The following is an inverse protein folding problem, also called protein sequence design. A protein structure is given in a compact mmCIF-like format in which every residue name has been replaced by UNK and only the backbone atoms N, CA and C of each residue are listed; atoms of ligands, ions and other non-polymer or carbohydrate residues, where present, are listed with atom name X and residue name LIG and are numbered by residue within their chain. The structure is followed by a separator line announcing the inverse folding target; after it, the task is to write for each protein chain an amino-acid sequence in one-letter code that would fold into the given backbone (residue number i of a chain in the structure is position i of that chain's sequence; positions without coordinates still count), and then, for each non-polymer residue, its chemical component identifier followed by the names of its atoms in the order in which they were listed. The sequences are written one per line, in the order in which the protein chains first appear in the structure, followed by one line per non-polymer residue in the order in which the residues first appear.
data_IF_991946967813
#
_entry.id   IF_991946967813
#
_cell.length_a   1.000
_cell.length_b   1.000
_cell.length_c   1.000
_cell.angle_alpha   90.00
_cell.angle_beta   90.00
_cell.angle_gamma   90.00
#
_symmetry.space_group_name_H-M   'P 1'
#
loop_
_entity.id
_entity.type
_entity.pdbx_description
1 polymer ?
#
# COMPACT_ATOMS: atom_id res chain seq x y z
N UNK A 1 10.82 -22.34 -18.31
CA UNK A 1 11.66 -21.56 -18.22
C UNK A 1 10.80 -20.40 -17.48
N UNK A 2 11.23 -20.47 -16.14
CA UNK A 2 10.04 -19.96 -14.88
C UNK A 2 10.07 -18.26 -15.12
N UNK A 3 9.12 -17.46 -15.50
CA UNK A 3 9.54 -16.13 -15.92
C UNK A 3 8.26 -15.13 -15.78
N UNK A 4 8.43 -13.97 -15.01
CA UNK A 4 7.39 -13.28 -14.84
C UNK A 4 6.77 -12.99 -15.99
N UNK A 5 5.99 -12.23 -16.10
CA UNK A 5 4.78 -11.65 -16.94
C UNK A 5 5.66 -10.60 -17.39
N UNK A 6 6.05 -9.84 -16.66
CA UNK A 6 6.21 -9.02 -16.95
C UNK A 6 7.41 -7.94 -15.56
N UNK A 7 9.11 -7.94 -16.45
CA UNK A 7 10.08 -7.80 -15.24
C UNK A 7 10.00 -5.96 -15.82
N UNK A 8 10.13 -5.52 -15.24
CA UNK A 8 10.63 -4.65 -15.18
C UNK A 8 11.76 -3.42 -14.53
N UNK A 9 12.83 -3.26 -15.63
CA UNK A 9 14.49 -2.80 -15.48
C UNK A 9 14.18 -1.13 -15.72
N UNK A 10 13.42 -0.22 -16.43
CA UNK A 10 13.24 0.45 -17.05
C UNK A 10 13.02 1.52 -16.51
N UNK A 11 13.05 2.80 -15.69
CA UNK A 11 12.66 3.91 -15.65
C UNK A 11 11.48 4.60 -16.13
N UNK A 12 10.55 5.42 -15.70
CA UNK A 12 9.73 5.73 -16.45
C UNK A 12 8.94 5.16 -17.52
N UNK A 13 8.83 3.36 -17.26
CA UNK A 13 7.94 3.01 -18.18
C UNK A 13 6.96 3.22 -18.60
N UNK A 14 6.06 3.20 -19.28
CA UNK A 14 4.16 4.00 -19.67
C UNK A 14 3.61 2.45 -19.90
N UNK A 15 2.68 1.87 -19.43
CA UNK A 15 1.87 0.96 -19.87
C UNK A 15 0.63 1.18 -20.00
N UNK A 16 0.27 1.90 -21.18
CA UNK A 16 -1.16 2.22 -21.86
C UNK A 16 -1.86 1.25 -22.10
N UNK A 17 -3.33 1.44 -21.40
CA UNK A 17 -4.39 0.64 -21.54
C UNK A 17 -5.05 1.12 -22.86
N UNK A 18 -4.94 0.38 -24.04
CA UNK A 18 -5.57 1.19 -24.79
C UNK A 18 -7.45 -0.10 -25.34
N UNK A 19 -7.10 -0.91 -24.84
CA UNK A 19 -8.54 -1.88 -24.57
C UNK A 19 -7.93 -3.07 -23.74
N UNK A 20 -8.67 -3.82 -22.96
CA UNK A 20 -8.80 -4.80 -22.34
C UNK A 20 -7.66 -5.90 -22.32
N UNK A 21 -6.78 -5.76 -21.55
CA UNK A 21 -5.67 -6.43 -21.77
C UNK A 21 -5.06 -7.72 -20.32
N UNK A 22 -4.29 -8.42 -20.59
CA UNK A 22 -3.55 -9.42 -19.06
C UNK A 22 -2.60 -9.71 -19.35
N UNK A 23 -2.09 -9.69 -18.31
CA UNK A 23 -0.81 -9.98 -18.02
C UNK A 23 -1.04 -11.03 -16.88
N UNK A 24 -0.98 -12.29 -17.34
CA UNK A 24 -0.75 -13.60 -16.35
C UNK A 24 0.83 -14.38 -16.24
N UNK A 25 0.93 -14.91 -14.82
CA UNK A 25 2.01 -15.76 -14.80
C UNK A 25 2.06 -16.87 -14.09
N UNK A 26 1.75 -18.26 -14.67
CA UNK A 26 1.56 -19.47 -13.55
C UNK A 26 2.45 -19.53 -12.63
N UNK A 27 3.47 -18.93 -12.81
CA UNK A 27 4.92 -19.90 -11.27
C UNK A 27 5.19 -18.56 -11.50
N UNK A 28 5.38 -17.14 -11.47
CA UNK A 28 5.44 -16.03 -10.99
C UNK A 28 4.66 -14.88 -10.51
N UNK A 29 5.39 -13.77 -10.57
CA UNK A 29 4.74 -12.40 -10.28
C UNK A 29 4.69 -11.98 -11.61
N UNK A 30 3.19 -11.19 -11.75
CA UNK A 30 2.39 -11.01 -13.40
C UNK A 30 3.23 -9.55 -13.69
N UNK A 31 3.74 -8.69 -12.76
CA UNK A 31 4.65 -7.84 -12.80
C UNK A 31 5.90 -7.12 -11.74
N UNK A 32 6.66 -7.62 -11.95
CA UNK A 32 7.78 -7.21 -11.35
C UNK A 32 8.36 -5.98 -11.45
N UNK A 33 8.68 -5.03 -10.57
CA UNK A 33 8.98 -3.28 -10.45
C UNK A 33 10.32 -3.81 -9.79
N UNK A 34 11.12 -3.57 -10.60
CA UNK A 34 12.58 -3.88 -10.13
C UNK A 34 12.97 -2.08 -9.80
N UNK A 35 12.68 -1.56 -8.55
CA UNK A 35 13.38 -0.29 -8.17
C UNK A 35 13.00 1.16 -9.07
N UNK A 36 12.12 0.79 -9.93
CA UNK A 36 11.56 1.81 -11.21
C UNK A 36 10.87 2.57 -10.67
N UNK A 37 10.13 3.70 -11.60
CA UNK A 37 9.34 4.20 -11.66
C UNK A 37 8.06 3.84 -12.99
N UNK A 38 6.68 3.11 -12.76
CA UNK A 38 6.10 3.11 -13.57
C UNK A 38 4.91 3.74 -13.60
N UNK A 39 4.15 3.63 -15.04
CA UNK A 39 3.15 4.15 -14.86
C UNK A 39 2.05 3.67 -15.80
N UNK A 40 0.90 2.93 -15.16
CA UNK A 40 -0.21 2.51 -15.86
C UNK A 40 -1.37 3.32 -16.10
N UNK A 41 -1.51 4.16 -17.11
CA UNK A 41 -2.55 4.51 -17.43
C UNK A 41 -3.45 4.24 -18.70
N UNK A 42 -4.84 4.59 -18.84
CA UNK A 42 -5.42 4.89 -20.24
C UNK A 42 -7.02 4.29 -19.51
N UNK A 43 -8.46 4.05 -20.25
CA UNK A 43 -9.34 4.07 -20.43
C UNK A 43 -10.01 2.86 -20.30
N UNK A 44 -9.05 1.79 -19.97
CA UNK A 44 -9.64 0.24 -20.34
C UNK A 44 -8.97 -0.62 -19.14
N UNK A 45 -9.53 -1.94 -18.99
CA UNK A 45 -8.84 -2.52 -18.01
C UNK A 45 -7.71 -3.72 -18.19
N UNK A 46 -6.90 -3.60 -17.41
CA UNK A 46 -6.06 -4.37 -17.05
C UNK A 46 -5.91 -5.35 -15.87
N UNK A 47 -6.13 -6.83 -16.30
CA UNK A 47 -5.82 -7.56 -15.90
C UNK A 47 -4.63 -8.15 -15.19
N UNK A 48 -4.22 -8.51 -14.28
CA UNK A 48 -3.08 -8.82 -13.68
C UNK A 48 -3.19 -9.87 -12.75
N UNK A 49 -2.73 -11.21 -13.03
CA UNK A 49 -2.80 -12.72 -12.50
C UNK A 49 -1.16 -13.12 -12.43
N UNK A 50 -0.63 -13.51 -10.79
CA UNK A 50 0.10 -13.91 -10.81
C UNK A 50 0.33 -15.24 -9.70
N UNK A 51 1.18 -15.81 -9.73
CA UNK A 51 0.89 -17.31 -9.68
C UNK A 51 -0.17 -17.72 -8.11
N UNK A 52 -0.38 -18.26 -7.89
CA UNK A 52 -0.99 -19.53 -6.80
C UNK A 52 -0.33 -20.72 -6.27
N UNK A 53 0.74 -20.75 -7.30
CA UNK A 53 1.31 -22.35 -7.65
C UNK A 53 3.04 -22.31 -6.74
N UNK A 54 3.20 -21.00 -7.20
CA UNK A 54 4.80 -20.84 -6.82
C UNK A 54 5.48 -21.55 -5.19
N UNK A 55 6.38 -22.02 -5.03
CA UNK A 55 6.89 -22.43 -4.21
C UNK A 55 8.08 -21.40 -3.29
N UNK A 56 8.45 -20.34 -3.78
CA UNK A 56 8.84 -19.14 -3.33
C UNK A 56 7.78 -18.13 -3.35
N UNK A 57 7.72 -17.60 -1.61
CA UNK A 57 6.67 -16.90 -1.40
C UNK A 57 6.70 -15.33 -2.50
N UNK A 58 7.85 -15.01 -2.53
CA UNK A 58 8.48 -13.67 -3.25
C UNK A 58 7.84 -13.96 -4.61
N UNK A 59 7.27 -15.01 -5.65
CA UNK A 59 6.27 -15.01 -6.72
C UNK A 59 5.16 -15.43 -6.69
N UNK A 60 4.12 -15.47 -5.60
CA UNK A 60 3.02 -15.28 -5.09
C UNK A 60 2.45 -14.27 -5.27
N UNK A 61 2.81 -13.00 -6.36
CA UNK A 61 2.11 -11.94 -6.29
C UNK A 61 1.38 -11.62 -7.50
N UNK A 62 0.49 -10.67 -8.05
CA UNK A 62 -0.07 -9.88 -9.04
C UNK A 62 1.00 -9.41 -9.13
N UNK A 63 1.38 -8.11 -8.36
CA UNK A 63 2.55 -7.12 -8.93
C UNK A 63 3.30 -7.10 -7.85
N UNK A 64 4.45 -7.13 -7.66
CA UNK A 64 5.75 -7.21 -6.77
C UNK A 64 6.33 -5.83 -7.48
N UNK A 65 6.63 -5.16 -6.58
CA UNK A 65 6.71 -3.22 -6.78
C UNK A 65 8.03 -3.33 -5.88
N UNK A 66 8.98 -2.74 -5.83
CA UNK A 66 10.40 -2.22 -5.27
C UNK A 66 10.65 -1.21 -5.69
N UNK A 67 9.64 -0.18 -6.39
CA UNK A 67 9.77 1.40 -6.96
C UNK A 67 8.69 2.10 -6.64
N UNK A 68 8.18 2.88 -7.58
CA UNK A 68 7.19 3.29 -7.44
C UNK A 68 6.41 2.64 -8.61
N UNK A 69 4.79 2.79 -8.39
CA UNK A 69 3.73 2.53 -9.54
C UNK A 69 2.75 3.52 -9.26
N UNK A 70 2.07 4.24 -10.12
CA UNK A 70 1.27 5.04 -11.09
C UNK A 70 0.07 4.17 -11.21
N UNK A 71 -1.29 4.30 -10.74
CA UNK A 71 -2.54 3.62 -11.76
C UNK A 71 -3.34 4.97 -11.54
N UNK A 72 -3.70 5.09 -12.99
CA UNK A 72 -4.10 6.03 -13.46
C UNK A 72 -5.79 6.20 -14.53
N UNK A 73 -6.33 6.85 -14.35
CA UNK A 73 -7.33 7.09 -15.39
C UNK A 73 -7.59 5.30 -16.10
N UNK A 74 -7.51 4.60 -15.35
CA UNK A 74 -7.89 2.81 -15.92
C UNK A 74 -8.35 2.21 -14.97
N UNK A 75 -9.01 0.92 -15.09
CA UNK A 75 -9.08 -0.43 -14.59
C UNK A 75 -8.26 -1.08 -14.48
N UNK A 76 -7.81 -1.57 -12.96
CA UNK A 76 -7.00 -2.60 -12.82
C UNK A 76 -7.59 -3.63 -11.87
N UNK A 77 -7.56 -4.93 -12.42
CA UNK A 77 -7.76 -6.42 -11.78
C UNK A 77 -6.62 -6.92 -11.49
N UNK A 78 -6.14 -7.31 -10.01
CA UNK A 78 -4.86 -8.00 -9.69
C UNK A 78 -5.28 -8.95 -8.58
N UNK A 79 -4.50 -10.16 -9.03
CA UNK A 79 -5.16 -11.31 -7.86
C UNK A 79 -3.30 -11.98 -8.13
N UNK A 80 -3.19 -12.36 -6.59
CA UNK A 80 -2.04 -13.02 -6.71
C UNK A 80 -2.15 -14.59 -4.92
N UNK A 81 -1.52 -15.34 -5.33
CA UNK A 81 -1.37 -16.50 -4.02
C UNK A 81 -1.34 -15.71 -2.55
N UNK A 82 -0.15 -14.77 -2.23
CA UNK A 82 0.30 -14.22 -1.42
C UNK A 82 -0.29 -12.69 -1.49
N UNK A 83 -0.59 -12.03 -2.02
CA UNK A 83 -0.47 -10.50 -2.29
C UNK A 83 -1.29 -10.31 -4.11
N UNK A 84 -1.93 -9.24 -3.96
CA UNK A 84 -2.38 -8.59 -5.17
C UNK A 84 -1.62 -7.53 -5.58
N UNK A 85 -1.31 -6.71 -4.32
CA UNK A 85 -0.29 -5.39 -4.68
C UNK A 85 0.58 -5.62 -3.21
N UNK A 86 1.97 -5.66 -3.77
CA UNK A 86 2.78 -5.69 -3.32
C UNK A 86 4.46 -4.39 -2.80
N UNK A 87 4.49 -4.16 -1.97
CA UNK A 87 5.93 -3.45 -1.51
C UNK A 87 5.57 -2.51 -2.35
N UNK A 88 6.87 -1.55 -2.26
CA UNK A 88 7.01 -0.20 -2.61
C UNK A 88 6.23 0.99 -2.36
N UNK A 89 6.04 2.09 -3.79
CA UNK A 89 5.50 3.03 -3.24
C UNK A 89 3.97 3.05 -4.43
N UNK A 90 2.79 3.35 -3.99
CA UNK A 90 1.79 3.50 -4.90
C UNK A 90 1.23 4.61 -4.92
N UNK A 91 0.15 4.87 -6.30
CA UNK A 91 -0.67 6.48 -6.56
C UNK A 91 -1.34 6.01 -7.55
N UNK A 92 -2.98 6.17 -6.41
CA UNK A 92 -4.01 5.38 -7.23
C UNK A 92 -4.87 7.20 -7.54
N UNK A 93 -5.08 7.38 -8.85
CA UNK A 93 -5.58 8.52 -9.26
C UNK A 93 -6.61 8.46 -10.46
N UNK A 94 -7.99 8.50 -10.05
CA UNK A 94 -8.52 8.54 -10.69
C UNK A 94 -9.10 7.41 -11.14
N UNK A 95 -8.91 6.12 -10.40
CA UNK A 95 -8.95 5.01 -11.35
C UNK A 95 -9.78 3.41 -10.19
N UNK A 96 -10.18 2.98 -11.25
CA UNK A 96 -10.82 1.76 -10.44
C UNK A 96 -9.86 0.72 -9.85
N UNK A 97 -9.47 0.14 -8.81
CA UNK A 97 -8.95 -1.17 -8.93
C UNK A 97 -9.29 -1.95 -8.14
N UNK A 98 -9.72 -3.06 -8.17
CA UNK A 98 -9.77 -4.89 -7.27
C UNK A 98 -8.92 -5.54 -7.13
N UNK A 99 -8.24 -5.77 -5.65
CA UNK A 99 -7.44 -6.41 -5.47
C UNK A 99 -7.68 -7.42 -4.48
N UNK A 100 -7.09 -8.70 -4.51
CA UNK A 100 -6.80 -10.19 -3.96
C UNK A 100 -5.56 -10.56 -3.88
N UNK A 101 -4.86 -11.24 -2.85
CA UNK A 101 -4.46 -11.87 -2.44
C UNK A 101 -4.33 -12.40 -0.77
N UNK A 102 -3.38 -13.08 -0.55
CA UNK A 102 -3.28 -14.45 0.29
C UNK A 102 -4.04 -15.05 1.19
N UNK A 103 -5.35 -15.70 -0.23
CA UNK A 103 -6.24 -17.29 0.11
C UNK A 103 -5.42 -18.47 0.58
N UNK A 104 -4.49 -18.84 0.00
CA UNK A 104 -3.57 -19.86 0.23
C UNK A 104 -2.55 -19.66 0.75
N UNK A 105 -1.80 -18.76 1.26
CA UNK A 105 -0.54 -18.33 1.96
C UNK A 105 -0.21 -18.83 2.85
N UNK A 106 0.40 -19.62 3.51
CA UNK A 106 0.94 -19.63 4.97
C UNK A 106 2.34 -18.45 5.32
N UNK A 107 3.12 -17.75 3.95
CA UNK A 107 3.40 -16.68 4.26
C UNK A 107 3.00 -15.29 5.48
N UNK A 108 3.93 -15.07 6.11
CA UNK A 108 3.75 -14.02 7.31
C UNK A 108 3.25 -12.90 6.21
N UNK A 109 3.53 -12.35 5.53
CA UNK A 109 3.84 -11.20 4.26
C UNK A 109 2.62 -11.38 3.54
N UNK A 110 1.69 -11.98 3.65
CA UNK A 110 0.07 -11.76 2.84
C UNK A 110 -0.49 -10.51 3.07
N UNK A 111 -1.31 -10.43 2.04
CA UNK A 111 -2.15 -9.27 1.72
C UNK A 111 -2.78 -9.17 0.80
N UNK A 112 -4.10 -8.42 0.28
CA UNK A 112 -4.65 -7.71 -0.56
C UNK A 112 -3.86 -6.67 -1.57
N UNK A 113 -3.44 -5.82 -0.67
CA UNK A 113 -2.30 -4.95 -0.92
C UNK A 113 -1.72 -5.00 0.79
N UNK A 114 -0.25 -5.20 0.43
CA UNK A 114 0.71 -4.91 1.36
C UNK A 114 2.00 -4.52 1.26
N UNK A 115 3.08 -4.52 2.54
CA UNK A 115 4.24 -3.76 2.44
C UNK A 115 4.82 -2.89 1.97
N UNK A 116 3.50 -2.05 1.76
CA UNK A 116 3.73 -0.16 1.19
C UNK A 116 4.89 0.09 2.00
N UNK A 117 5.61 0.37 1.25
CA UNK A 117 7.14 1.59 1.96
C UNK A 117 6.71 2.99 2.44
N UNK A 118 7.17 3.09 3.53
CA UNK A 118 7.45 4.49 4.08
C UNK A 118 5.94 5.25 4.91
N UNK A 119 5.05 5.13 3.41
CA UNK A 119 3.67 5.85 3.93
C UNK A 119 2.72 4.96 2.80
N UNK A 120 1.10 5.21 3.84
CA UNK A 120 0.44 4.51 2.82
C UNK A 120 0.29 4.92 1.42
N UNK A 121 -0.62 3.98 0.46
CA UNK A 121 -0.11 4.93 -0.93
C UNK A 121 -1.36 6.28 -0.56
N UNK A 122 -0.94 7.14 -1.51
CA UNK A 122 -1.34 8.17 -1.84
C UNK A 122 -2.73 7.75 -3.13
N UNK A 123 -4.26 8.52 -2.88
CA UNK A 123 -5.32 8.31 -3.23
C UNK A 123 -5.85 10.17 -4.35
N UNK A 124 -6.23 10.05 -5.20
CA UNK A 124 -6.40 11.08 -5.72
C UNK A 124 -7.42 10.78 -6.53
N UNK A 125 -8.90 11.38 -6.65
CA UNK A 125 -9.97 11.45 -7.04
C UNK A 125 -10.46 10.15 -7.16
N UNK A 126 -10.08 9.14 -6.31
CA UNK A 126 -10.38 7.68 -5.98
C UNK A 126 -10.33 7.36 -4.35
N UNK A 127 -10.96 6.32 -3.83
CA UNK A 127 -11.03 5.89 -2.54
C UNK A 127 -11.15 4.00 -2.01
N UNK A 128 -10.89 3.68 -1.18
CA UNK A 128 -11.20 2.56 -0.78
C UNK A 128 -12.37 2.24 -0.56
N UNK A 129 -13.24 1.69 -1.24
CA UNK A 129 -14.91 1.84 -1.34
C UNK A 129 -15.68 0.21 -0.81
N UNK A 130 -14.74 -0.83 -0.66
CA UNK A 130 -15.03 -2.11 0.07
C UNK A 130 -14.05 -3.02 0.37
N UNK A 131 -13.90 -3.26 1.31
CA UNK A 131 -14.56 -3.23 2.61
C UNK A 131 -14.58 -1.83 3.49
N UNK A 132 -15.86 -1.58 3.88
CA UNK A 132 -16.02 -0.53 4.95
C UNK A 132 -15.05 -0.74 6.24
N UNK A 133 -14.19 0.56 6.49
CA UNK A 133 -14.01 0.55 8.42
C UNK A 133 -12.52 -0.22 8.13
N UNK A 134 -11.70 -0.41 6.51
CA UNK A 134 -10.46 -0.77 6.47
C UNK A 134 -9.63 0.68 7.13
N UNK A 135 -8.29 0.49 7.60
CA UNK A 135 -7.01 0.98 7.54
C UNK A 135 -5.44 0.66 7.75
N UNK A 136 -4.56 1.62 7.55
CA UNK A 136 -3.38 1.16 7.34
C UNK A 136 -2.90 1.33 8.58
N UNK A 137 -1.79 0.13 8.57
CA UNK A 137 -1.59 -0.05 10.12
C UNK A 137 -0.02 -0.26 9.87
N UNK A 138 1.30 0.63 10.48
CA UNK A 138 2.38 0.27 10.67
C UNK A 138 3.15 -0.85 11.21
N UNK A 139 4.15 -1.74 10.15
CA UNK A 139 4.52 -2.50 10.97
C UNK A 139 5.90 -1.94 11.56
N UNK A 140 5.83 -2.14 12.86
CA UNK A 140 6.97 -1.83 13.80
C UNK A 140 8.22 -3.04 13.97
N UNK A 141 7.98 -3.59 13.36
CA UNK A 141 9.22 -5.06 13.22
C UNK A 141 10.42 -4.54 12.80
N UNK A 142 10.75 -3.86 11.90
CA UNK A 142 11.62 -3.51 10.88
C UNK A 142 11.96 -2.05 10.98
N UNK A 143 13.49 -2.19 10.70
CA UNK A 143 14.09 -0.90 10.72
C UNK A 143 12.80 1.00 9.51
N UNK A 144 12.61 0.33 8.88
CA UNK A 144 11.85 1.31 7.73
C UNK A 144 10.42 0.94 8.22
N UNK A 145 9.50 1.76 8.00
CA UNK A 145 7.96 1.93 8.21
C UNK A 145 7.40 0.70 7.16
N UNK A 146 6.92 0.16 7.09
CA UNK A 146 6.17 -0.67 6.33
C UNK A 146 4.38 -0.77 6.41
N UNK A 147 3.78 -0.33 5.76
CA UNK A 147 2.17 -0.92 5.45
C UNK A 147 1.82 -1.99 5.09
N UNK A 148 0.80 -2.04 5.97
CA UNK A 148 -0.42 -3.44 5.11
C UNK A 148 -1.91 -2.78 5.64
N UNK A 149 -3.14 -2.96 4.76
CA UNK A 149 -4.42 -2.39 5.02
C UNK A 149 -5.15 -3.61 5.90
N UNK A 150 -5.81 -3.48 6.57
CA UNK A 150 -6.08 -3.88 7.65
C UNK A 150 -8.04 -3.60 8.18
N UNK A 151 -8.64 -5.06 8.15
CA UNK A 151 -9.72 -4.08 8.46
C UNK A 151 -10.07 -3.87 10.12
N UNK A 152 -11.14 -3.82 10.46
CA UNK A 152 -12.01 -3.00 11.53
C UNK A 152 -11.82 -4.22 12.88
N UNK A 153 -11.54 -5.69 12.62
CA UNK A 153 -10.83 -6.23 13.55
C UNK A 153 -9.59 -6.82 13.79
N UNK A 154 -8.70 -5.96 12.83
CA UNK A 154 -7.28 -6.23 13.12
C UNK A 154 -6.81 -7.37 12.59
N UNK A 155 -7.55 -7.63 11.18
CA UNK A 155 -6.50 -8.39 10.75
C UNK A 155 -6.38 -7.78 8.99
N UNK A 156 -5.22 -8.66 8.88
CA UNK A 156 -4.76 -8.08 7.34
C UNK A 156 -5.58 -8.50 6.52
N UNK A 157 -6.24 -7.85 5.61
CA UNK A 157 -7.08 -8.01 4.43
C UNK A 157 -6.47 -8.79 3.16
N UNK A 158 -7.05 -10.41 3.11
CA UNK A 158 -6.76 -11.03 2.36
C UNK A 158 -7.31 -11.69 1.22
N UNK A 159 -8.97 -10.98 1.27
CA UNK A 159 -10.33 -10.76 0.35
C UNK A 159 -10.15 -9.45 -0.39
N UNK A 160 -11.10 -9.40 -1.59
CA UNK A 160 -11.42 -8.48 -2.12
C UNK A 160 -10.95 -7.05 -1.49
N UNK A 161 -10.42 -6.04 -1.99
CA UNK A 161 -10.00 -5.02 -1.81
C UNK A 161 -10.66 -3.88 -3.32
N UNK A 162 -11.26 -3.71 -2.86
CA UNK A 162 -12.08 -2.22 -4.20
C UNK A 162 -11.91 -0.82 -4.27
N UNK A 163 -10.98 -0.12 -5.06
CA UNK A 163 -10.63 1.15 -5.07
C UNK A 163 -12.01 1.95 -6.28
N UNK A 164 -12.46 2.69 -6.09
CA UNK A 164 -12.98 3.23 -6.83
C UNK A 164 -13.03 4.92 -6.82
N UNK A 165 -12.94 4.85 -8.47
CA UNK A 165 -12.78 6.11 -8.86
C UNK A 165 -14.12 7.19 -8.30
N UNK A 166 -14.00 8.51 -8.45
CA UNK A 166 -14.82 9.23 -8.31
C UNK A 166 -15.32 9.22 -6.69
N UNK A 167 -15.12 8.26 -6.11
CA UNK A 167 -15.52 8.23 -4.34
C UNK A 167 -14.41 8.99 -3.85
N UNK A 168 -15.32 9.98 -3.54
CA UNK A 168 -15.02 11.14 -2.29
C UNK A 168 -14.68 10.29 -0.68
N UNK A 169 -13.76 9.30 -0.39
CA UNK A 169 -13.63 9.21 0.87
C UNK A 169 -12.76 10.20 1.51
N UNK A 170 -13.20 10.23 2.35
CA UNK A 170 -12.08 10.50 4.26
C UNK A 170 -11.33 9.47 3.53
N UNK A 171 -10.21 9.26 3.23
CA UNK A 171 -8.70 8.72 2.45
C UNK A 171 -8.48 9.21 3.95
N UNK A 172 -8.23 8.85 5.19
CA UNK A 172 -7.92 9.66 6.29
C UNK A 172 -8.87 10.37 7.25
N UNK A 173 -9.79 9.60 7.80
CA UNK A 173 -9.67 9.84 9.15
C UNK A 173 -8.67 8.52 10.15
N UNK A 174 -7.50 9.27 9.97
CA UNK A 174 -7.06 8.62 11.02
C UNK A 174 -8.19 8.44 11.97
N UNK A 175 -8.61 7.48 12.07
CA UNK A 175 -9.65 7.48 13.52
C UNK A 175 -8.18 7.35 14.57
N UNK A 176 -8.47 8.70 15.32
CA UNK A 176 -7.99 8.72 16.78
C UNK A 176 -7.44 7.53 17.81
N UNK A 177 -7.37 6.72 17.22
CA UNK A 177 -6.55 5.23 17.75
C UNK A 177 -5.26 5.66 16.84
N UNK A 178 -5.20 6.93 17.23
CA UNK A 178 -3.15 7.37 17.26
C UNK A 178 -2.41 6.16 16.88
N UNK A 179 -2.29 6.56 15.50
CA UNK A 179 -0.37 6.36 15.83
C UNK A 179 0.39 7.28 16.65
N UNK A 180 0.30 6.41 18.06
CA UNK A 180 1.27 7.43 18.82
C UNK A 180 2.48 7.97 18.54
N UNK A 181 2.22 9.05 18.18
CA UNK A 181 2.86 10.22 17.73
C UNK A 181 4.11 9.97 19.12
N UNK A 182 5.41 8.94 19.10
CA UNK A 182 5.50 9.04 20.37
C UNK A 182 6.62 10.04 19.85
N UNK A 183 7.09 11.04 21.02
CA UNK A 183 7.56 12.13 20.63
C UNK A 183 7.26 13.30 20.96
N UNK A 184 8.12 14.04 21.49
CA UNK A 184 7.68 15.75 22.09
C UNK A 184 7.56 16.58 20.97
N UNK A 185 6.30 17.75 20.76
CA UNK A 185 6.38 18.42 19.73
C UNK A 185 5.89 19.73 20.82
N UNK A 186 5.93 20.68 20.12
CA UNK A 186 5.80 22.53 20.55
C UNK A 186 4.19 21.97 20.16
N UNK A 187 3.55 23.24 20.58
CA UNK A 187 2.22 23.56 20.08
C UNK A 187 1.52 23.79 18.81
N UNK A 188 2.53 24.58 18.32
CA UNK A 188 3.18 24.28 16.42
C UNK A 188 3.02 23.55 15.89
N UNK A 189 3.49 22.14 16.56
CA UNK A 189 3.87 20.90 15.82
C UNK A 189 5.58 20.61 15.71
N UNK A 190 5.88 21.28 16.05
CA UNK A 190 7.71 21.40 15.78
C UNK A 190 8.06 20.08 16.57
N UNK A 191 8.70 18.83 16.53
CA UNK A 191 9.38 18.27 16.88
C UNK A 191 10.61 18.51 17.79
N UNK A 192 10.69 17.89 18.95
CA UNK A 192 11.43 18.58 20.11
C UNK A 192 12.04 17.23 20.15
N UNK A 193 13.70 17.24 19.73
CA UNK A 193 14.54 16.16 19.42
C UNK A 193 15.06 16.61 21.40
N UNK A 194 14.65 15.41 22.51
CA UNK A 194 15.53 15.43 23.13
C UNK A 194 14.53 15.11 24.72
N UNK A 195 14.72 14.76 25.58
CA UNK A 195 13.88 14.15 26.80
C UNK A 195 12.94 15.25 27.45
N UNK A 196 11.71 15.30 27.82
CA UNK A 196 10.75 16.12 28.65
C UNK A 196 11.64 16.56 29.06
N UNK A 197 12.26 15.75 30.32
CA UNK A 197 12.90 16.51 32.37
C UNK A 197 13.88 17.73 31.25
N UNK A 198 13.98 17.51 30.63
CA UNK A 198 15.55 18.23 29.90
C UNK A 198 14.85 19.85 29.58
N UNK A 199 13.35 20.07 29.10
CA UNK A 199 12.56 21.05 28.22
C UNK A 199 13.05 22.34 29.48
N UNK A 200 12.66 23.82 28.88
CA UNK A 200 11.83 24.87 29.59
C UNK A 200 10.53 24.51 29.93
N UNK A 201 10.45 25.40 31.28
CA UNK A 201 8.33 25.36 31.53
C UNK A 201 7.74 25.74 30.06
N UNK A 202 6.48 25.22 30.20
CA UNK A 202 5.97 25.48 29.01
C UNK A 202 4.73 24.30 28.77
N UNK A 203 4.27 24.73 27.34
CA UNK A 203 3.35 23.25 26.89
C UNK A 203 3.86 22.83 25.86
N UNK A 204 3.71 21.67 26.07
CA UNK A 204 4.23 20.86 25.25
C UNK A 204 2.80 19.43 25.09
N UNK A 205 3.01 18.60 23.29
CA UNK A 205 2.34 17.84 23.29
C UNK A 205 3.41 16.53 23.46
N UNK A 206 3.14 15.24 23.95
CA UNK A 206 3.99 14.05 24.16
C UNK A 206 3.05 13.45 24.62
N UNK A 207 3.03 12.24 23.28
CA UNK A 207 2.45 11.05 22.77
C UNK A 207 1.63 11.84 22.69
N UNK A 208 1.28 12.45 21.88
CA UNK A 208 -0.38 13.08 21.50
C UNK A 208 -1.03 13.77 22.55
N UNK A 209 -0.47 13.91 23.99
CA UNK A 209 -1.19 14.44 24.91
C UNK A 209 -1.25 15.71 25.06
N UNK A 210 -1.56 16.98 25.66
CA UNK A 210 -1.16 17.95 25.88
C UNK A 210 -0.44 17.74 27.69
N UNK A 211 0.37 18.12 27.86
CA UNK A 211 1.48 18.50 28.76
C UNK A 211 1.62 19.47 29.62
N UNK A 212 1.87 19.90 30.75
CA UNK A 212 2.52 21.16 30.92
C UNK A 212 3.52 21.02 31.73
N UNK A 213 4.64 21.37 31.47
CA UNK A 213 6.02 21.47 32.42
C UNK A 213 5.49 22.53 33.04
N UNK A 214 6.13 22.55 34.61
CA UNK A 214 6.24 23.28 35.44
C UNK A 214 8.02 23.54 35.84
#
# INVERSE_FOLDING_TARGET
TTTHGLENRVDGLVIRVNKESSIISDNHTAIWNMDKEVSIIGDNKLILTGSTKATDDKYNKAVFNQGSIMIKDCSVEATGGNNGLYGGYWVFDNCDVRTKGGAKSNSSHKGSIGWVWDNPPVFTNCAITSPTGTYWEEIEEYEYPYFYLYDSDRNVLTDWVVISKGASGINYAATDTAAKKHGIYTLDGVRINGKFENLPAGIYIVDGKKTVKK
#
